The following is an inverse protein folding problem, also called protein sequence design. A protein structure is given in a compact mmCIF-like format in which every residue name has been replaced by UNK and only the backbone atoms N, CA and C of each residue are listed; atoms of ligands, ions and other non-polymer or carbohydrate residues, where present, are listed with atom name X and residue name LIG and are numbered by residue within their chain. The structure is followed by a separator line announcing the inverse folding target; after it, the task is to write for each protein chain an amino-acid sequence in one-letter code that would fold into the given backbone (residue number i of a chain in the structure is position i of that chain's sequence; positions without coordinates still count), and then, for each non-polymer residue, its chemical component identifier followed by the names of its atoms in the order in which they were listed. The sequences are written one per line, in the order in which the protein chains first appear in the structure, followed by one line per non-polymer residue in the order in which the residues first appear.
data_IF_541107440010
#
_entry.id   IF_541107440010
#
_cell.length_a   1.000
_cell.length_b   1.000
_cell.length_c   1.000
_cell.angle_alpha   90.00
_cell.angle_beta   90.00
_cell.angle_gamma   90.00
#
_symmetry.space_group_name_H-M   'P 1'
#
loop_
_entity.id
_entity.type
_entity.pdbx_description
1 polymer ?
#
# COMPACT_ATOMS: atom_id res chain seq x y z
N UNK A 1 17.09 64.05 -45.74
CA UNK A 1 16.73 63.68 -44.94
C UNK A 1 16.06 61.97 -44.27
N UNK A 2 15.89 61.43 -43.37
CA UNK A 2 16.02 59.85 -43.81
C UNK A 2 14.75 59.39 -43.51
N UNK A 3 14.18 58.44 -44.08
CA UNK A 3 12.98 57.24 -44.00
C UNK A 3 11.64 57.90 -42.97
N UNK A 4 10.83 57.16 -43.31
CA UNK A 4 9.27 57.04 -42.75
C UNK A 4 9.37 55.85 -42.15
N UNK A 5 8.64 55.55 -41.03
CA UNK A 5 8.24 54.73 -40.07
C UNK A 5 8.45 53.05 -40.45
N UNK A 6 8.89 52.27 -39.15
CA UNK A 6 8.92 51.09 -39.34
C UNK A 6 8.54 50.62 -38.46
N UNK A 7 6.89 50.42 -37.77
CA UNK A 7 6.96 49.37 -36.78
C UNK A 7 7.43 48.10 -37.30
N UNK A 8 7.66 47.70 -36.04
CA UNK A 8 8.41 45.77 -36.07
C UNK A 8 7.90 45.87 -34.49
N UNK A 9 6.65 44.91 -34.32
CA UNK A 9 6.32 44.27 -33.29
C UNK A 9 7.26 42.64 -32.79
N UNK A 10 6.84 42.58 -31.43
CA UNK A 10 6.79 41.09 -30.96
C UNK A 10 8.60 40.35 -30.93
N UNK A 11 9.09 39.72 -30.05
CA UNK A 11 9.41 38.63 -29.83
C UNK A 11 9.76 38.71 -28.33
N UNK A 12 9.90 38.14 -27.27
CA UNK A 12 9.53 36.63 -27.10
C UNK A 12 9.17 36.71 -25.57
N UNK A 13 7.51 36.06 -25.39
CA UNK A 13 7.76 35.26 -24.04
C UNK A 13 8.44 34.20 -24.08
N UNK A 14 9.74 34.40 -23.17
CA UNK A 14 10.18 33.11 -22.46
C UNK A 14 9.18 32.20 -21.57
N UNK A 15 8.47 30.96 -21.70
CA UNK A 15 8.06 30.61 -21.47
C UNK A 15 8.78 29.51 -20.32
N UNK A 16 9.71 29.50 -19.57
CA UNK A 16 10.50 28.89 -18.80
C UNK A 16 9.66 27.53 -18.09
N UNK A 17 8.93 26.63 -18.67
CA UNK A 17 8.16 25.60 -17.91
C UNK A 17 9.18 24.65 -17.70
N UNK A 18 9.27 24.31 -16.51
CA UNK A 18 10.60 23.57 -15.77
C UNK A 18 9.65 22.55 -15.78
N UNK A 19 9.73 21.50 -16.80
CA UNK A 19 9.39 20.19 -16.57
C UNK A 19 9.94 19.38 -15.66
N UNK A 20 9.44 19.74 -14.63
CA UNK A 20 9.80 19.02 -13.36
C UNK A 20 8.94 17.28 -13.58
N UNK A 21 9.93 16.27 -14.08
CA UNK A 21 9.79 15.43 -14.39
C UNK A 21 9.89 14.89 -12.83
N UNK A 22 8.34 14.08 -12.35
CA UNK A 22 8.31 13.75 -11.42
C UNK A 22 8.55 12.54 -11.45
N UNK A 23 10.27 11.66 -10.62
CA UNK A 23 10.79 10.71 -10.71
C UNK A 23 9.35 9.18 -10.30
N UNK A 24 10.03 8.72 -10.76
CA UNK A 24 9.35 7.00 -10.36
C UNK A 24 8.88 7.10 -8.93
N UNK A 25 7.94 7.25 -8.76
CA UNK A 25 7.30 6.94 -6.98
C UNK A 25 7.80 5.38 -6.65
N UNK A 26 8.98 5.28 -6.23
CA UNK A 26 8.61 3.46 -5.81
C UNK A 26 7.40 3.36 -5.17
N UNK A 27 6.90 2.42 -5.35
CA UNK A 27 5.74 2.01 -5.18
C UNK A 27 5.50 1.34 -3.91
N UNK A 28 5.65 1.57 -2.30
CA UNK A 28 5.62 0.49 -1.60
C UNK A 28 5.10 -1.10 -1.70
N UNK A 29 6.15 -1.87 -1.59
CA UNK A 29 5.77 -3.28 -1.46
C UNK A 29 4.97 -3.64 -0.44
N UNK A 30 3.99 -4.44 -1.03
CA UNK A 30 3.30 -4.79 0.06
C UNK A 30 3.30 -6.23 0.38
N UNK A 31 4.33 -6.80 -0.83
CA UNK A 31 4.46 -8.21 -0.69
C UNK A 31 4.64 -9.29 0.44
N UNK A 32 4.63 -10.15 0.81
CA UNK A 32 5.14 -10.98 2.15
C UNK A 32 3.88 -11.01 3.43
N UNK A 33 4.19 -11.58 4.38
CA UNK A 33 3.73 -11.93 5.96
C UNK A 33 3.75 -10.93 6.79
N UNK A 34 2.91 -10.64 7.33
CA UNK A 34 2.43 -9.55 8.19
C UNK A 34 1.87 -9.91 9.35
N UNK A 35 2.65 -9.62 10.66
CA UNK A 35 2.20 -10.30 12.34
C UNK A 35 1.82 -8.74 12.39
N UNK A 36 0.86 -8.92 13.61
CA UNK A 36 0.83 -7.65 14.89
C UNK A 36 1.66 -7.33 15.41
N UNK A 37 2.39 -8.59 15.70
CA UNK A 37 3.70 -8.59 16.69
C UNK A 37 4.97 -9.77 15.86
N UNK A 38 5.96 -8.83 15.99
CA UNK A 38 7.34 -9.38 15.32
C UNK A 38 7.93 -10.18 15.61
N UNK A 39 7.79 -10.47 16.67
CA UNK A 39 7.79 -11.84 18.10
C UNK A 39 7.64 -12.86 17.57
N UNK A 40 6.38 -12.60 17.10
CA UNK A 40 5.41 -13.93 17.01
C UNK A 40 5.20 -14.61 15.58
N UNK A 41 6.04 -13.77 15.19
CA UNK A 41 6.44 -14.55 13.06
C UNK A 41 5.87 -15.76 12.88
N UNK A 42 7.13 -16.66 13.32
CA UNK A 42 6.96 -17.91 13.48
C UNK A 42 6.14 -19.05 13.85
N UNK A 43 5.50 -18.24 15.16
CA UNK A 43 3.80 -18.75 15.60
C UNK A 43 2.87 -18.88 14.87
N UNK A 44 2.55 -17.43 14.04
CA UNK A 44 1.77 -17.19 13.14
C UNK A 44 1.21 -17.68 11.70
N UNK A 45 2.99 -17.60 11.28
CA UNK A 45 3.17 -17.90 9.52
C UNK A 45 4.14 -19.66 9.78
N UNK A 46 3.89 -20.15 9.23
CA UNK A 46 5.09 -21.41 8.37
C UNK A 46 4.84 -21.12 7.24
N UNK A 47 6.63 -21.74 6.25
CA UNK A 47 6.58 -21.32 5.43
C UNK A 47 6.88 -22.73 4.82
N UNK A 48 5.50 -22.40 3.64
CA UNK A 48 5.98 -24.03 2.52
C UNK A 48 6.44 -24.26 1.42
N UNK A 49 7.92 -23.83 1.12
CA UNK A 49 8.45 -23.23 0.23
C UNK A 49 8.42 -22.18 0.19
N UNK A 50 8.50 -21.05 -1.39
CA UNK A 50 8.53 -19.90 -1.09
C UNK A 50 6.92 -19.27 -0.77
N UNK A 51 6.01 -19.99 -0.47
CA UNK A 51 4.73 -19.39 0.20
C UNK A 51 4.94 -19.17 1.98
N UNK A 52 4.51 -18.37 2.19
CA UNK A 52 3.69 -18.00 4.11
C UNK A 52 2.66 -18.60 3.80
N UNK A 53 2.34 -19.32 5.01
CA UNK A 53 0.86 -19.94 5.24
C UNK A 53 0.67 -19.84 6.77
N UNK A 54 -0.82 -19.80 7.16
CA UNK A 54 -1.01 -19.53 8.31
C UNK A 54 -1.00 -20.77 9.68
N UNK A 55 -0.45 -20.70 10.42
CA UNK A 55 -0.30 -21.76 11.26
C UNK A 55 -1.40 -22.58 12.18
N UNK A 56 -1.62 -23.02 12.33
CA UNK A 56 -3.48 -23.32 13.78
C UNK A 56 -3.50 -22.81 14.43
N UNK A 57 -2.40 -22.45 15.13
CA UNK A 57 -2.93 -21.42 16.73
C UNK A 57 -2.39 -19.34 16.13
N UNK A 58 -2.42 -19.33 14.97
CA UNK A 58 -1.93 -18.01 14.36
C UNK A 58 -2.72 -17.24 15.19
N UNK A 59 -3.85 -17.00 15.41
CA UNK A 59 -4.90 -16.05 15.90
C UNK A 59 -4.70 -15.91 17.02
N UNK A 60 -4.44 -16.52 18.13
CA UNK A 60 -3.60 -16.98 19.43
C UNK A 60 -2.64 -16.03 19.92
N UNK A 61 -1.85 -15.91 18.90
CA UNK A 61 -0.35 -15.05 18.47
C UNK A 61 -1.35 -13.62 17.99
N UNK A 62 -2.10 -13.12 18.14
CA UNK A 62 -2.53 -11.85 17.34
C UNK A 62 -3.10 -11.87 16.19
N UNK A 63 -2.42 -12.93 15.05
CA UNK A 63 -2.94 -12.71 13.86
C UNK A 63 -2.02 -12.23 12.74
N UNK A 64 -2.47 -12.08 11.15
CA UNK A 64 -1.62 -11.60 10.68
C UNK A 64 -2.36 -11.50 9.26
N UNK A 65 -2.14 -11.29 8.41
CA UNK A 65 -1.99 -11.49 6.69
C UNK A 65 -1.19 -11.62 5.75
N UNK A 66 -1.14 -12.11 4.92
CA UNK A 66 -0.17 -12.26 4.01
C UNK A 66 -0.73 -11.58 2.60
N UNK A 67 0.24 -10.84 1.79
CA UNK A 67 -0.08 -10.37 0.40
C UNK A 67 0.65 -11.06 -0.35
N UNK A 68 0.20 -11.24 -1.36
CA UNK A 68 0.65 -12.00 -3.11
C UNK A 68 0.25 -11.51 -4.41
N UNK A 69 0.99 -10.25 -5.00
CA UNK A 69 0.27 -9.69 -6.03
C UNK A 69 -1.19 -8.85 -5.66
N UNK A 70 -2.18 -9.33 -5.72
CA UNK A 70 -3.24 -8.59 -5.24
C UNK A 70 -4.01 -9.92 -4.63
N UNK A 71 -3.49 -10.75 -4.42
CA UNK A 71 -4.24 -11.67 -2.70
C UNK A 71 -3.91 -11.27 -1.58
N UNK A 72 -4.87 -10.89 -0.98
CA UNK A 72 -4.76 -11.28 0.35
C UNK A 72 -5.09 -11.94 0.91
N UNK A 73 -4.28 -12.46 1.96
CA UNK A 73 -4.56 -14.00 3.20
C UNK A 73 -4.73 -13.72 3.91
N UNK A 74 -6.13 -13.51 4.94
CA UNK A 74 -6.29 -14.14 6.29
C UNK A 74 -6.62 -15.24 6.72
N UNK A 75 -6.36 -15.08 8.09
CA UNK A 75 -6.87 -17.10 8.60
C UNK A 75 -8.58 -17.17 7.92
N UNK A 76 -9.01 -15.76 8.42
CA UNK A 76 -10.49 -16.15 7.97
C UNK A 76 -11.11 -15.68 6.61
N UNK A 77 -10.29 -15.47 5.90
CA UNK A 77 -10.68 -14.80 4.36
C UNK A 77 -9.88 -14.80 3.69
N UNK A 78 -10.64 -14.58 2.47
CA UNK A 78 -9.44 -14.55 1.22
C UNK A 78 -9.61 -13.15 0.43
N UNK A 79 -9.13 -12.38 0.18
CA UNK A 79 -9.96 -10.79 -0.43
C UNK A 79 -8.66 -11.04 -1.41
N UNK A 80 -9.51 -10.22 -2.74
CA UNK A 80 -8.68 -10.04 -3.94
C UNK A 80 -8.79 -7.97 -4.22
N UNK A 81 -7.44 -7.85 -3.92
CA UNK A 81 -7.59 -6.52 -4.64
C UNK A 81 -8.44 -6.18 -6.07
N UNK A 82 -9.11 -4.90 -5.70
CA UNK A 82 -9.73 -4.55 -7.39
C UNK A 82 -9.33 -3.34 -7.40
N UNK A 83 -8.74 -2.11 -6.22
CA UNK A 83 -8.27 -1.06 -6.46
C UNK A 83 -7.56 -0.69 -5.31
N UNK A 84 -6.01 -0.02 -5.71
CA UNK A 84 -4.92 0.80 -5.03
C UNK A 84 -4.89 2.58 -5.19
N UNK A 85 -5.23 2.88 -4.64
CA UNK A 85 -4.36 4.34 -4.48
C UNK A 85 -3.53 5.04 -3.56
N UNK A 86 -2.67 5.57 -3.65
CA UNK A 86 -0.92 5.58 -2.97
C UNK A 86 -1.73 7.55 -2.47
N UNK A 87 -1.35 7.80 -1.67
CA UNK A 87 -1.61 9.22 -1.25
C UNK A 87 -0.83 9.53 0.35
N UNK A 88 0.11 10.22 -0.56
CA UNK A 88 1.71 10.08 0.32
C UNK A 88 2.04 8.84 0.39
N UNK A 89 2.30 8.66 2.14
CA UNK A 89 2.75 7.39 2.71
C UNK A 89 0.82 6.30 2.94
N UNK A 90 -0.03 6.68 2.78
CA UNK A 90 -1.23 6.03 2.63
C UNK A 90 -1.37 5.52 1.54
N UNK A 91 -1.70 4.19 1.70
CA UNK A 91 -2.49 2.97 0.90
C UNK A 91 -3.67 2.80 1.24
N UNK A 92 -4.44 3.06 0.35
CA UNK A 92 -5.86 3.04 0.18
C UNK A 92 -6.01 2.13 -0.68
N UNK A 93 -6.79 0.61 0.03
CA UNK A 93 -7.21 -0.41 -1.15
C UNK A 93 -8.99 -0.95 -0.91
N UNK A 94 -9.35 -1.28 -2.11
CA UNK A 94 -10.52 -1.37 -2.34
C UNK A 94 -10.54 -3.51 -2.39
N UNK A 95 -10.70 -3.90 -1.36
CA UNK A 95 -10.58 -5.42 -1.98
C UNK A 95 -12.14 -6.40 -1.65
N UNK A 96 -12.48 -7.01 -2.91
CA UNK A 96 -13.35 -7.92 -2.55
C UNK A 96 -12.82 -9.47 -1.65
N UNK A 97 -13.81 -9.69 -0.48
CA UNK A 97 -13.13 -10.70 0.42
C UNK A 97 -13.96 -11.45 0.40
N UNK A 98 -13.79 -12.84 0.37
CA UNK A 98 -14.28 -14.29 1.02
C UNK A 98 -14.50 -14.67 2.26
N UNK A 99 -15.05 -14.88 2.94
CA UNK A 99 -14.86 -16.01 4.25
C UNK A 99 -16.02 -16.71 3.47
N UNK A 100 -16.23 -17.88 5.05
CA UNK A 100 -17.04 -19.06 4.76
C UNK A 100 -18.60 -18.54 5.04
N UNK A 101 -18.96 -17.27 5.56
CA UNK A 101 -19.88 -16.86 5.66
C UNK A 101 -20.78 -16.00 4.75
N UNK A 102 -19.82 -14.88 4.16
CA UNK A 102 -20.20 -13.52 2.91
C UNK A 102 -18.67 -13.66 2.06
N UNK A 103 -19.10 -12.78 1.20
CA UNK A 103 -18.61 -12.21 0.00
C UNK A 103 -19.02 -10.67 0.29
N UNK A 104 -17.93 -9.33 0.59
CA UNK A 104 -18.37 -8.18 0.92
C UNK A 104 -17.00 -7.50 0.01
N UNK A 105 -17.16 -6.37 -0.38
CA UNK A 105 -15.91 -5.68 -0.78
C UNK A 105 -15.65 -4.63 0.72
N UNK A 106 -14.68 -4.60 0.93
CA UNK A 106 -13.94 -3.84 2.00
C UNK A 106 -12.99 -3.24 1.46
N UNK A 107 -13.08 -2.03 2.38
CA UNK A 107 -11.81 -0.94 2.27
C UNK A 107 -10.41 -0.88 3.27
N UNK A 108 -9.34 -1.26 3.06
CA UNK A 108 -8.16 -1.15 3.75
C UNK A 108 -7.58 0.42 3.92
N UNK A 109 -6.78 1.08 4.90
CA UNK A 109 -6.20 1.60 4.39
C UNK A 109 -5.15 1.70 5.51
N UNK A 110 -4.04 1.69 5.17
CA UNK A 110 -2.91 1.26 5.13
C UNK A 110 -1.50 3.05 5.32
N UNK A 111 -1.22 2.79 6.39
CA UNK A 111 0.08 4.00 6.28
C UNK A 111 1.34 3.35 6.32
N UNK A 112 2.49 3.29 5.55
CA UNK A 112 3.72 3.11 5.56
C UNK A 112 4.08 4.16 6.46
N UNK A 113 5.10 3.22 7.77
CA UNK A 113 5.95 3.51 8.61
C UNK A 113 7.59 3.19 8.16
N UNK A 114 7.79 2.43 7.48
CA UNK A 114 9.43 1.55 7.12
C UNK A 114 8.78 0.88 6.08
N UNK A 115 10.05 0.40 5.55
CA UNK A 115 9.92 -0.99 4.82
C UNK A 115 9.07 -2.21 5.03
N UNK A 116 9.46 -2.62 6.38
CA UNK A 116 8.61 -3.49 7.37
C UNK A 116 7.78 -3.28 8.47
N UNK A 117 7.34 -1.83 8.19
CA UNK A 117 6.52 -1.78 9.23
C UNK A 117 5.34 -0.75 8.63
N UNK A 118 4.05 -1.10 8.53
CA UNK A 118 2.68 -0.41 8.44
C UNK A 118 1.51 -0.04 9.51
N UNK A 119 1.13 0.57 9.43
CA UNK A 119 -0.51 1.20 10.52
C UNK A 119 -1.17 0.71 9.98
N UNK A 120 -2.32 0.17 10.22
CA UNK A 120 -3.56 -0.07 9.55
C UNK A 120 -4.50 1.31 10.25
N UNK A 121 -5.35 1.77 9.57
CA UNK A 121 -6.27 3.20 10.13
C UNK A 121 -7.83 2.10 9.65
N UNK A 122 -8.59 3.29 10.33
CA UNK A 122 -10.05 2.58 10.06
C UNK A 122 -10.71 4.06 9.53
N UNK A 123 -10.86 4.20 8.46
CA UNK A 123 -11.86 5.43 8.11
C UNK A 123 -13.11 5.62 9.30
N UNK A 124 -12.93 7.03 9.35
CA UNK A 124 -14.22 7.03 10.37
C UNK A 124 -14.08 6.52 11.61
N UNK A 125 -13.49 5.76 11.77
CA UNK A 125 -12.98 5.60 13.46
C UNK A 125 -11.74 6.14 14.24
N UNK A 126 -11.98 7.25 14.39
CA UNK A 126 -10.05 8.02 15.21
C UNK A 126 -9.89 7.45 15.89
N UNK A 127 -8.37 7.18 16.24
CA UNK A 127 -7.79 6.46 17.30
C UNK A 127 -7.36 4.92 17.11
N UNK A 128 -8.49 4.41 16.41
CA UNK A 128 -8.25 2.86 16.09
C UNK A 128 -7.11 2.40 15.26
N UNK A 129 -5.97 2.52 15.82
CA UNK A 129 -4.52 1.63 14.74
C UNK A 129 -4.22 0.45 14.90
N UNK A 130 -4.14 -0.05 14.01
CA UNK A 130 -3.18 -1.50 14.22
C UNK A 130 -2.01 -1.83 14.00
N UNK A 131 -0.70 -1.72 14.47
CA UNK A 131 0.38 -1.99 13.63
C UNK A 131 0.63 -3.70 13.58
N UNK A 132 1.39 -3.95 12.11
CA UNK A 132 1.81 -4.48 11.57
C UNK A 132 3.62 -4.83 11.08
N UNK A 133 4.25 -5.52 11.63
CA UNK A 133 5.42 -5.41 11.36
C UNK A 133 6.03 -6.90 10.21
N UNK A 134 6.45 -6.92 8.76
CA UNK A 134 6.93 -7.68 7.92
C UNK A 134 6.99 -8.68 8.59
N UNK A 135 7.20 -10.12 8.62
CA UNK A 135 7.90 -11.17 8.74
C UNK A 135 9.22 -11.57 7.65
N UNK A 136 10.16 -11.94 7.98
CA UNK A 136 11.59 -11.60 7.65
C UNK A 136 11.05 -13.15 6.52
N UNK A 137 11.88 -13.36 5.64
CA UNK A 137 11.63 -14.47 4.60
C UNK A 137 13.13 -15.87 5.21
N UNK A 138 12.49 -16.58 6.48
CA UNK A 138 13.27 -17.73 7.01
C UNK A 138 13.08 -18.73 5.91
#
# INVERSE_FOLDING_TARGET
MRSVYRNSALAALLAGASLVMPGPALAFDLNGAWASDAENCAKVFVRKGAQATFTDMSDVYGGGFIIEGDQITGKFARCRIKAKKDEGATINLVAACASDIMLQNVQFSLREVDANTVIRMFPGMGGMEIKYARCPAS
#
